data_IF_042220399588
#
_entry.id   IF_042220399588
#
_cell.length_a   1.000
_cell.length_b   1.000
_cell.length_c   1.000
_cell.angle_alpha   90.00
_cell.angle_beta   90.00
_cell.angle_gamma   90.00
#
_symmetry.space_group_name_H-M   'P 1'
#
loop_
_entity.id
_entity.type
_entity.pdbx_description
1 polymer ?
#
# COMPACT_ATOMS: atom_id res chain seq x y z
N UNK A 1 4.04 10.65 -5.55
CA UNK A 1 3.01 10.50 -6.13
C UNK A 1 2.84 8.83 -5.14
N UNK A 2 1.72 9.27 -5.43
CA UNK A 2 0.78 7.76 -4.61
C UNK A 2 0.62 6.60 -5.67
N UNK A 3 1.27 5.59 -5.47
CA UNK A 3 0.65 4.20 -5.76
C UNK A 3 -0.09 3.36 -5.36
N UNK A 4 -1.29 2.84 -5.49
CA UNK A 4 -2.56 2.23 -5.11
C UNK A 4 -2.04 0.26 -5.29
N UNK A 5 -2.11 -0.46 -5.10
CA UNK A 5 -2.35 -1.73 -5.31
C UNK A 5 -3.37 -2.60 -4.60
N UNK A 6 -4.64 -2.26 -5.12
CA UNK A 6 -5.65 -3.53 -4.36
C UNK A 6 -5.40 -4.53 -4.17
N UNK A 7 -6.16 -5.08 -2.84
CA UNK A 7 -5.80 -6.41 -2.24
C UNK A 7 -7.33 -7.12 -1.79
N UNK A 8 -7.52 -8.07 -1.78
CA UNK A 8 -8.57 -8.74 -1.13
C UNK A 8 -8.23 -9.96 -0.15
N UNK A 9 -6.83 -9.85 0.76
CA UNK A 9 -7.12 -10.65 1.54
C UNK A 9 -7.43 -10.38 2.82
N UNK A 10 -7.94 -9.08 2.88
CA UNK A 10 -8.33 -8.52 4.10
C UNK A 10 -10.18 -8.87 4.07
N UNK A 11 -10.71 -9.31 4.73
CA UNK A 11 -11.83 -9.52 4.92
C UNK A 11 -12.89 -9.33 3.69
N UNK A 12 -12.13 -10.02 2.46
CA UNK A 12 -12.53 -9.89 1.27
C UNK A 12 -13.41 -8.33 0.74
N UNK A 13 -12.82 -7.65 1.05
CA UNK A 13 -13.47 -6.19 0.85
C UNK A 13 -13.21 -5.71 -0.42
N UNK A 14 -12.18 -6.27 -1.37
CA UNK A 14 -11.93 -5.89 -2.85
C UNK A 14 -11.99 -7.20 -3.85
N UNK A 15 -13.26 -7.29 -3.88
CA UNK A 15 -13.59 -8.94 -4.87
C UNK A 15 -13.44 -8.49 -5.95
N UNK A 16 -13.56 -7.88 -6.66
CA UNK A 16 -13.99 -7.15 -8.17
C UNK A 16 -13.10 -7.36 -9.06
N UNK A 17 -13.42 -7.47 -10.14
CA UNK A 17 -11.78 -7.42 -10.85
C UNK A 17 -11.02 -5.97 -11.14
N UNK A 18 -10.06 -5.93 -11.89
CA UNK A 18 -9.14 -4.96 -11.88
C UNK A 18 -9.49 -3.35 -12.31
N UNK A 19 -10.60 -3.96 -13.65
CA UNK A 19 -11.65 -2.73 -13.94
C UNK A 19 -12.53 -2.41 -13.16
N UNK A 20 -13.51 -3.40 -12.58
CA UNK A 20 -14.44 -2.51 -11.64
C UNK A 20 -13.78 -1.55 -10.79
N UNK A 21 -12.85 -2.45 -10.09
CA UNK A 21 -12.07 -1.57 -8.83
C UNK A 21 -11.62 -0.19 -9.64
N UNK A 22 -10.95 -0.39 -10.24
CA UNK A 22 -10.32 1.42 -10.91
C UNK A 22 -12.09 2.29 -11.14
N UNK A 23 -12.83 1.52 -11.83
CA UNK A 23 -14.35 2.33 -11.98
C UNK A 23 -14.53 3.44 -10.53
N UNK A 24 -14.49 2.00 -9.89
CA UNK A 24 -15.87 1.93 -8.32
C UNK A 24 -14.41 3.69 -8.10
N UNK A 25 -13.10 3.09 -7.59
CA UNK A 25 -12.48 4.46 -7.51
C UNK A 25 -12.87 5.76 -7.78
N UNK A 26 -12.67 5.75 -9.44
CA UNK A 26 -12.69 6.85 -9.88
C UNK A 26 -13.90 7.38 -9.94
N UNK A 27 -14.77 6.62 -9.58
CA UNK A 27 -16.33 7.12 -10.06
C UNK A 27 -16.88 7.49 -8.84
N UNK A 28 -16.44 7.07 -7.64
CA UNK A 28 -17.13 7.27 -5.93
C UNK A 28 -16.05 8.26 -5.30
N UNK A 29 -14.88 8.26 -5.22
CA UNK A 29 -13.85 9.13 -5.13
C UNK A 29 -12.83 9.96 -5.53
N UNK A 30 -12.96 10.28 -6.89
CA UNK A 30 -12.40 10.51 -7.79
C UNK A 30 -11.18 10.60 -7.68
N UNK A 31 -10.43 9.00 -7.80
CA UNK A 31 -9.00 9.41 -7.70
C UNK A 31 -8.19 9.54 -8.90
N UNK A 32 -7.23 10.35 -8.40
CA UNK A 32 -6.50 10.76 -9.75
C UNK A 32 -4.67 10.02 -9.83
N UNK A 33 -4.63 9.16 -8.79
CA UNK A 33 -3.44 9.18 -8.64
C UNK A 33 -3.22 7.07 -9.22
N UNK A 34 -2.10 6.55 -9.74
CA UNK A 34 -1.86 5.40 -10.47
C UNK A 34 -2.84 4.14 -9.60
N UNK A 35 -4.05 3.51 -10.11
CA UNK A 35 -4.32 2.25 -10.18
C UNK A 35 -3.47 1.17 -10.62
N UNK A 36 -2.83 0.64 -9.39
CA UNK A 36 -2.33 -0.87 -10.11
C UNK A 36 -3.50 -2.10 -9.90
N UNK A 37 -2.24 -3.43 -10.68
CA UNK A 37 -3.39 -4.42 -10.68
C UNK A 37 -3.90 -5.22 -9.63
N UNK A 38 -4.29 -6.02 -9.06
CA UNK A 38 -5.01 -6.41 -7.39
C UNK A 38 -3.81 -8.15 -7.55
N UNK A 39 -3.52 -7.33 -6.17
CA UNK A 39 -2.36 -8.53 -5.95
C UNK A 39 -2.59 -9.15 -4.37
N UNK A 40 -1.72 -9.97 -4.05
CA UNK A 40 -1.48 -10.40 -2.77
C UNK A 40 -0.46 -9.81 -1.68
N UNK A 41 -0.64 -9.21 -0.63
CA UNK A 41 0.75 -8.99 -0.23
C UNK A 41 1.44 -9.82 0.94
N UNK A 42 0.77 -10.57 1.17
CA UNK A 42 1.23 -11.87 2.19
C UNK A 42 1.20 -13.15 1.90
N UNK A 43 1.99 -14.03 2.82
CA UNK A 43 2.33 -15.62 2.25
C UNK A 43 2.58 -15.77 0.88
N UNK A 44 2.89 -16.70 0.40
CA UNK A 44 3.88 -17.43 -0.84
C UNK A 44 3.44 -16.57 -2.22
N UNK A 45 1.97 -16.39 -2.17
CA UNK A 45 1.70 -15.69 -3.58
C UNK A 45 1.85 -14.26 -3.34
N UNK A 46 2.23 -13.68 -2.57
CA UNK A 46 3.10 -12.39 -2.72
C UNK A 46 3.37 -11.78 -3.39
N UNK A 47 3.27 -10.24 -4.36
CA UNK A 47 3.44 -9.84 -5.17
C UNK A 47 5.05 -9.20 -5.07
N UNK A 48 6.56 -9.53 -5.74
CA UNK A 48 7.71 -9.25 -5.16
C UNK A 48 8.27 -7.78 -4.31
N UNK A 49 6.66 -6.96 -5.26
CA UNK A 49 7.59 -5.62 -4.59
C UNK A 49 6.71 -5.75 -3.17
N UNK A 50 5.99 -6.11 -2.56
CA UNK A 50 5.77 -6.35 -1.38
C UNK A 50 6.40 -7.05 -0.47
N UNK A 51 6.79 -8.30 -0.95
CA UNK A 51 7.76 -8.98 -0.15
C UNK A 51 9.20 -8.10 -0.19
N UNK A 52 9.73 -7.67 -1.15
CA UNK A 52 10.86 -6.47 -1.17
C UNK A 52 10.63 -5.34 -0.17
N UNK A 53 9.23 -4.34 0.14
CA UNK A 53 9.25 -4.01 0.92
C UNK A 53 8.80 -3.81 2.38
N UNK A 54 7.89 -5.12 2.78
CA UNK A 54 8.63 -6.35 3.96
C UNK A 54 9.66 -6.56 4.64
N UNK A 55 10.48 -6.70 3.66
CA UNK A 55 11.81 -7.18 3.97
C UNK A 55 12.52 -5.56 4.06
N UNK A 56 12.20 -4.58 3.31
CA UNK A 56 13.36 -3.55 3.63
C UNK A 56 12.42 -2.91 5.22
N UNK A 57 11.48 -2.83 5.31
CA UNK A 57 10.58 -1.98 6.48
C UNK A 57 9.64 -3.17 7.03
N UNK A 58 10.46 -3.99 8.05
CA UNK A 58 9.30 -5.17 8.48
C UNK A 58 7.88 -4.56 9.39
N UNK A 59 8.16 -3.46 9.94
CA UNK A 59 6.83 -3.13 10.49
C UNK A 59 7.37 -3.48 12.11
N UNK A 60 6.26 -3.70 12.91
CA UNK A 60 6.02 -3.75 14.45
C UNK A 60 5.48 -5.15 14.67
N UNK A 61 6.05 -6.01 15.92
CA UNK A 61 5.97 -7.20 15.98
C UNK A 61 6.64 -8.21 15.48
N UNK A 62 6.78 -9.72 15.69
CA UNK A 62 7.37 -11.00 15.06
C UNK A 62 7.35 -10.84 13.44
N UNK A 63 6.40 -9.95 13.10
CA UNK A 63 5.99 -10.52 11.48
C UNK A 63 6.16 -9.45 10.72
N UNK A 64 6.65 -9.76 9.50
CA UNK A 64 6.59 -8.50 8.57
C UNK A 64 5.33 -8.55 7.90
N UNK A 65 4.12 -8.91 7.82
CA UNK A 65 3.11 -8.91 7.42
C UNK A 65 2.58 -7.90 6.96
N UNK A 66 1.68 -7.39 6.31
CA UNK A 66 0.49 -6.43 6.17
C UNK A 66 -0.39 -6.73 6.60
N UNK A 67 -0.50 -5.89 8.01
CA UNK A 67 -1.80 -5.97 8.59
C UNK A 67 -3.16 -5.87 8.54
N UNK A 68 -3.60 -5.31 7.90
CA UNK A 68 -4.75 -4.38 7.24
C UNK A 68 -4.42 -3.70 5.82
N UNK A 69 -5.65 -3.58 5.49
CA UNK A 69 -6.14 -2.31 4.21
C UNK A 69 -4.91 -1.17 4.46
N UNK A 70 -4.69 -0.21 3.81
CA UNK A 70 -4.12 1.09 3.73
C UNK A 70 -2.98 1.16 4.51
N UNK A 71 -2.42 0.51 4.75
CA UNK A 71 -0.75 -0.04 4.89
C UNK A 71 0.13 0.98 3.56
N UNK A 72 0.89 1.36 4.71
CA UNK A 72 1.75 2.56 3.44
C UNK A 72 2.97 2.41 3.61
N UNK A 73 3.82 2.63 2.28
CA UNK A 73 5.30 2.76 2.32
C UNK A 73 5.38 3.79 2.20
N UNK A 74 6.95 4.48 2.97
CA UNK A 74 7.21 5.79 1.84
C UNK A 74 8.81 5.46 0.94
N UNK A 75 9.13 5.96 0.16
CA UNK A 75 9.91 5.42 -1.08
C UNK A 75 10.51 6.80 -1.35
N UNK A 76 11.99 6.96 -0.98
CA UNK A 76 12.61 8.25 -1.50
C UNK A 76 13.14 8.40 -2.88
N UNK A 77 13.60 9.14 -3.25
CA UNK A 77 13.82 9.82 -4.32
C UNK A 77 15.16 8.86 -4.79
N UNK A 78 16.01 8.18 -4.05
CA UNK A 78 16.75 7.21 -4.28
C UNK A 78 16.68 6.10 -4.83
N UNK A 79 15.07 5.33 -3.89
CA UNK A 79 14.60 4.06 -4.04
C UNK A 79 14.76 3.74 -2.96
N UNK A 80 14.48 4.04 -2.05
CA UNK A 80 15.24 3.67 -0.84
C UNK A 80 14.00 3.24 0.34
N UNK A 81 13.27 2.28 0.60
CA UNK A 81 11.91 2.61 1.52
C UNK A 81 12.79 3.06 2.68
N UNK A 82 12.22 4.11 3.38
CA UNK A 82 12.32 4.84 4.37
C UNK A 82 11.58 4.87 5.62
N UNK A 83 9.98 4.84 5.33
CA UNK A 83 8.99 4.36 6.46
C UNK A 83 8.03 3.16 6.02
N UNK A 84 7.32 2.87 6.93
CA UNK A 84 6.56 2.10 6.84
C UNK A 84 5.26 2.40 8.15
N UNK A 85 4.12 3.09 7.05
CA UNK A 85 3.40 3.32 8.25
C UNK A 85 1.80 1.96 8.63
N UNK A 86 1.46 2.45 9.53
CA UNK A 86 0.22 1.10 10.21
C UNK A 86 -1.11 2.08 9.48
N UNK A 87 -1.87 0.84 9.20
CA UNK A 87 -3.62 1.69 8.67
C UNK A 87 -4.10 2.74 9.71
N UNK A 88 -3.52 2.79 11.02
CA UNK A 88 -4.19 4.19 11.55
C UNK A 88 -3.42 5.24 11.07
N UNK A 89 -2.39 5.42 10.63
CA UNK A 89 -1.78 6.73 10.45
C UNK A 89 -2.48 7.17 8.79
N UNK A 90 -3.20 8.55 8.92
CA UNK A 90 -3.67 9.18 7.94
C UNK A 90 -2.64 9.63 6.93
N UNK A 91 -3.34 10.14 5.50
CA UNK A 91 -2.65 10.50 4.53
C UNK A 91 -2.02 11.97 5.21
N UNK A 92 -3.04 12.70 5.64
CA UNK A 92 -1.96 13.69 6.24
C UNK A 92 -0.97 13.24 6.69
N UNK A 93 -0.82 12.85 7.82
CA UNK A 93 0.25 12.83 8.56
C UNK A 93 1.70 11.89 7.51
N UNK A 94 1.30 11.04 6.87
CA UNK A 94 1.95 10.69 5.75
C UNK A 94 2.84 11.83 5.35
N UNK A 95 1.74 12.56 4.69
CA UNK A 95 2.33 13.83 3.94
C UNK A 95 3.36 14.94 4.93
N UNK A 96 2.84 14.98 6.17
CA UNK A 96 4.35 15.35 6.97
C UNK A 96 5.56 14.68 7.28
N UNK A 97 5.57 13.02 7.38
CA UNK A 97 6.73 12.16 7.25
C UNK A 97 7.72 12.41 5.91
N UNK A 98 6.71 13.07 4.77
CA UNK A 98 6.89 13.21 3.42
C UNK A 98 8.39 14.19 3.25
N UNK A 99 7.95 14.95 4.14
CA UNK A 99 8.84 17.09 4.07
C UNK A 99 10.25 16.49 4.75
N UNK A 100 10.03 15.94 5.67
CA UNK A 100 11.68 15.21 5.81
C UNK A 100 12.90 14.58 5.03
N UNK A 101 12.35 14.10 3.77
CA UNK A 101 12.86 13.38 3.01
C UNK A 101 12.98 13.88 1.26
N UNK A 102 12.20 15.10 1.11
CA UNK A 102 12.50 16.02 0.26
C UNK A 102 13.73 16.16 -0.32
#
# INVERSE_FOLDING_TARGET
MVLAFPCNQFANQEPGTDAEILEFATSKYDVTFPMFHKIEVNGDGAAPLYKWLKGEQPGDGDSAEITWNFEKFLVDKQGNVVERFSPIITPEQVGEAIEQYR
#
